data_IF_621008622856
#
_entry.id   IF_621008622856
#
_cell.length_a   1.000
_cell.length_b   1.000
_cell.length_c   1.000
_cell.angle_alpha   90.00
_cell.angle_beta   90.00
_cell.angle_gamma   90.00
#
_symmetry.space_group_name_H-M   'P 1'
#
loop_
_entity.id
_entity.type
_entity.pdbx_description
1 polymer ?
#
# COMPACT_ATOMS: atom_id res chain seq x y z
N UNK A 1 -63.36 2.71 -19.86
CA UNK A 1 -63.24 0.89 -18.84
C UNK A 1 -61.56 1.19 -19.18
N UNK A 2 -61.28 2.28 -17.88
CA UNK A 2 -59.62 2.32 -17.77
C UNK A 2 -58.76 1.08 -17.09
N UNK A 3 -57.88 0.42 -17.92
CA UNK A 3 -57.24 -0.84 -16.72
C UNK A 3 -56.82 -0.29 -15.82
N UNK A 4 -56.67 -1.09 -14.72
CA UNK A 4 -55.74 -0.76 -13.58
C UNK A 4 -54.31 -0.39 -12.96
N UNK A 5 -54.09 0.18 -13.02
CA UNK A 5 -52.52 0.74 -12.89
C UNK A 5 -52.04 -0.72 -12.01
N UNK A 6 -50.76 -1.44 -12.71
CA UNK A 6 -49.92 -1.95 -11.63
C UNK A 6 -49.11 -1.77 -10.30
N UNK A 7 -49.27 -2.47 -9.68
CA UNK A 7 -49.14 -2.00 -8.10
C UNK A 7 -47.62 -2.05 -7.79
N UNK A 8 -47.13 -0.91 -7.15
CA UNK A 8 -45.44 -0.62 -7.29
C UNK A 8 -45.46 -1.83 -6.19
N UNK A 9 -44.32 -2.75 -6.70
CA UNK A 9 -43.60 -3.53 -5.60
C UNK A 9 -42.22 -3.22 -5.02
N UNK A 10 -43.02 -3.00 -3.42
CA UNK A 10 -41.99 -2.79 -2.47
C UNK A 10 -40.86 -4.06 -2.82
N UNK A 11 -39.55 -2.47 -2.87
CA UNK A 11 -38.19 -3.45 -2.74
C UNK A 11 -38.45 -4.40 -1.29
N UNK A 12 -38.24 -5.33 -1.35
CA UNK A 12 -37.73 -6.07 -0.62
C UNK A 12 -36.45 -5.50 0.20
N UNK A 13 -35.78 -4.65 1.25
CA UNK A 13 -34.66 -5.20 1.88
C UNK A 13 -34.05 -6.63 1.80
N UNK A 14 -32.68 -6.34 1.47
CA UNK A 14 -32.03 -7.72 1.38
C UNK A 14 -31.81 -8.32 2.50
N UNK A 15 -32.54 -9.35 2.05
CA UNK A 15 -32.29 -10.11 3.62
C UNK A 15 -31.05 -10.69 4.43
N UNK A 16 -30.61 -9.88 5.42
CA UNK A 16 -29.52 -10.35 6.32
C UNK A 16 -29.03 -11.05 6.67
N UNK A 17 -28.30 -12.12 5.37
CA UNK A 17 -27.33 -13.58 5.40
C UNK A 17 -27.37 -13.27 7.32
N UNK A 18 -27.65 -14.89 8.03
CA UNK A 18 -27.69 -14.56 9.55
C UNK A 18 -25.69 -15.19 9.71
N UNK A 19 -25.29 -13.79 10.96
CA UNK A 19 -24.26 -13.67 11.10
C UNK A 19 -23.64 -15.80 11.42
N UNK A 20 -22.96 -15.70 10.36
CA UNK A 20 -21.74 -17.38 10.84
C UNK A 20 -21.49 -17.23 12.24
N UNK A 21 -21.49 -18.13 13.51
CA UNK A 21 -21.00 -18.30 14.30
C UNK A 21 -19.79 -18.56 14.35
N UNK A 22 -18.85 -18.08 13.73
CA UNK A 22 -17.57 -18.35 13.87
C UNK A 22 -16.85 -17.98 15.28
N UNK A 23 -16.07 -18.86 15.74
CA UNK A 23 -15.61 -18.90 17.10
C UNK A 23 -14.73 -17.38 16.69
N UNK A 24 -14.88 -16.28 17.53
CA UNK A 24 -13.98 -15.02 17.54
C UNK A 24 -12.32 -15.45 17.44
N UNK A 25 -12.20 -14.76 16.05
CA UNK A 25 -10.80 -15.38 15.39
C UNK A 25 -10.29 -14.15 16.29
N UNK A 26 -9.30 -14.57 16.99
CA UNK A 26 -7.98 -13.48 17.64
C UNK A 26 -7.77 -12.61 16.45
N UNK A 27 -7.85 -11.47 16.14
CA UNK A 27 -6.77 -10.86 15.35
C UNK A 27 -5.54 -11.45 15.03
N UNK A 28 -5.25 -10.76 13.95
CA UNK A 28 -3.98 -11.38 13.45
C UNK A 28 -2.95 -10.38 13.51
N UNK A 29 -2.94 -9.08 14.22
CA UNK A 29 -1.98 -8.93 14.38
C UNK A 29 -1.16 -8.45 15.77
N UNK A 30 0.32 -8.75 16.21
CA UNK A 30 0.93 -8.57 17.17
C UNK A 30 0.26 -8.20 18.56
N UNK A 31 -0.12 -9.52 19.41
CA UNK A 31 -1.12 -9.53 20.47
C UNK A 31 -2.34 -9.65 20.53
N UNK A 32 -2.67 -9.96 19.65
CA UNK A 32 -4.22 -10.45 19.24
C UNK A 32 -4.91 -9.48 18.55
N UNK A 33 -4.63 -8.59 18.17
CA UNK A 33 -5.57 -7.27 17.46
C UNK A 33 -6.13 -7.68 16.23
N UNK A 34 -6.77 -7.01 16.17
CA UNK A 34 -7.64 -7.22 14.70
C UNK A 34 -7.16 -6.28 14.09
N UNK A 35 -6.49 -5.87 12.21
CA UNK A 35 -6.87 -5.14 11.60
C UNK A 35 -7.17 -3.87 12.16
N UNK A 36 -8.24 -3.97 11.89
CA UNK A 36 -9.13 -2.44 11.74
C UNK A 36 -8.98 -1.89 13.16
N UNK A 37 -9.02 -2.88 14.26
CA UNK A 37 -8.52 -2.21 15.72
C UNK A 37 -7.03 -1.01 15.62
N UNK A 38 -5.83 -2.36 15.05
CA UNK A 38 -4.86 -1.42 15.10
C UNK A 38 -4.50 -0.02 14.25
N UNK A 39 -5.18 -0.59 12.96
CA UNK A 39 -5.34 1.29 12.14
C UNK A 39 -5.82 1.98 12.76
N UNK A 40 -6.94 2.06 13.22
CA UNK A 40 -8.23 2.72 14.25
C UNK A 40 -6.75 3.49 15.88
N UNK A 41 -5.84 2.76 16.09
CA UNK A 41 -5.14 3.08 17.35
C UNK A 41 -4.20 3.76 17.01
N UNK A 42 -3.66 3.58 15.55
CA UNK A 42 -2.51 4.34 15.11
C UNK A 42 -2.89 5.57 14.99
N UNK A 43 -4.77 5.84 14.15
CA UNK A 43 -5.00 6.79 13.84
C UNK A 43 -5.34 8.03 14.91
N UNK A 44 -6.07 7.52 15.99
CA UNK A 44 -6.10 8.25 16.94
C UNK A 44 -4.35 8.38 17.62
N UNK A 45 -3.32 7.91 17.89
CA UNK A 45 -2.15 8.10 18.13
C UNK A 45 -1.01 9.53 17.42
N UNK A 46 -1.81 9.52 15.95
CA UNK A 46 -1.57 10.09 15.36
C UNK A 46 -1.99 11.67 15.17
N UNK A 47 -3.45 11.62 15.38
CA UNK A 47 -4.86 12.37 15.75
C UNK A 47 -3.84 13.40 17.10
N UNK A 48 -3.71 12.58 18.56
CA UNK A 48 -3.49 13.32 19.09
C UNK A 48 -2.18 13.83 19.80
N UNK A 49 -1.38 13.17 18.78
CA UNK A 49 0.48 13.73 18.89
C UNK A 49 0.59 14.48 18.02
N UNK A 50 -0.09 14.58 16.93
CA UNK A 50 0.55 15.10 15.23
C UNK A 50 1.55 14.65 15.07
N UNK A 51 2.52 13.21 15.35
CA UNK A 51 3.39 12.31 14.76
C UNK A 51 2.47 11.44 14.33
N UNK A 52 3.09 10.47 13.39
CA UNK A 52 2.45 9.32 13.08
C UNK A 52 2.77 8.56 13.85
N UNK A 53 1.65 7.19 14.08
CA UNK A 53 1.95 6.34 15.10
C UNK A 53 2.05 6.88 16.64
N UNK A 54 1.87 8.29 17.07
CA UNK A 54 2.55 8.61 18.34
C UNK A 54 4.03 8.89 17.98
N UNK A 55 4.90 8.49 17.46
CA UNK A 55 6.15 8.27 17.16
C UNK A 55 6.67 9.50 16.67
N UNK A 56 7.43 10.08 17.73
CA UNK A 56 8.59 11.48 17.51
C UNK A 56 9.86 11.18 17.04
N UNK A 57 10.37 9.81 17.18
CA UNK A 57 11.43 9.23 16.64
C UNK A 57 11.55 7.97 16.38
N UNK A 58 12.51 7.43 15.54
CA UNK A 58 12.30 6.17 15.77
C UNK A 58 13.64 5.26 16.94
N UNK A 59 13.12 4.52 17.93
CA UNK A 59 13.54 3.61 18.46
C UNK A 59 15.28 3.13 17.89
N UNK A 60 14.95 2.40 17.13
CA UNK A 60 16.32 1.66 16.65
C UNK A 60 17.23 2.72 15.65
N UNK A 61 16.86 3.70 15.26
CA UNK A 61 17.45 4.90 14.73
C UNK A 61 18.35 6.06 15.95
N UNK A 62 17.91 6.03 17.19
CA UNK A 62 18.59 6.50 18.06
C UNK A 62 19.46 5.84 18.92
N UNK A 63 18.99 4.47 19.21
CA UNK A 63 19.79 3.04 20.01
C UNK A 63 21.20 3.05 19.28
N UNK A 64 20.46 2.72 17.90
CA UNK A 64 21.75 2.01 16.51
C UNK A 64 21.72 2.34 15.66
N UNK A 65 21.87 3.91 15.04
CA UNK A 65 21.70 4.00 13.96
C UNK A 65 22.47 3.51 12.88
N UNK A 66 23.34 2.83 13.11
CA UNK A 66 24.03 2.17 11.79
C UNK A 66 23.61 0.50 11.94
N UNK A 67 22.53 -0.08 12.69
CA UNK A 67 22.16 -1.00 12.23
C UNK A 67 20.89 -0.49 11.65
N UNK A 68 20.09 0.51 12.12
CA UNK A 68 18.93 1.21 11.15
C UNK A 68 19.38 1.68 10.12
N UNK A 69 20.16 2.05 9.49
CA UNK A 69 21.14 2.59 8.32
C UNK A 69 21.29 1.44 7.67
N UNK A 70 21.95 0.37 8.32
CA UNK A 70 22.20 -1.49 7.29
C UNK A 70 21.23 -1.65 6.83
N UNK A 71 19.91 -1.89 7.91
CA UNK A 71 18.42 -2.25 7.70
C UNK A 71 18.08 -1.70 6.45
N UNK A 72 17.69 -0.20 6.20
CA UNK A 72 16.64 0.17 5.31
C UNK A 72 17.57 0.38 4.21
N UNK A 73 18.74 0.28 4.38
CA UNK A 73 19.61 0.53 2.80
C UNK A 73 19.57 -1.02 2.71
N UNK A 74 19.55 -2.29 3.16
CA UNK A 74 19.28 -3.54 2.49
C UNK A 74 17.97 -3.88 1.98
N UNK A 75 17.05 -3.20 2.69
CA UNK A 75 15.23 -3.25 2.32
C UNK A 75 15.43 -2.43 1.00
N UNK A 76 15.86 -1.14 0.61
CA UNK A 76 16.36 -0.09 -0.27
C UNK A 76 16.59 -1.36 -1.37
N UNK A 77 17.77 -1.29 -1.31
CA UNK A 77 18.64 -2.09 -2.46
C UNK A 77 17.74 -3.59 -2.41
N UNK A 78 17.23 -4.18 -1.83
CA UNK A 78 16.43 -5.67 -2.45
C UNK A 78 14.79 -5.18 -3.54
N UNK A 79 14.65 -4.01 -2.98
CA UNK A 79 13.57 -3.44 -3.44
C UNK A 79 13.32 -3.14 -4.85
N UNK A 80 14.77 -2.49 -4.93
CA UNK A 80 15.51 -1.93 -6.52
C UNK A 80 16.14 -3.27 -7.20
N UNK A 81 16.34 -4.31 -6.37
CA UNK A 81 16.73 -5.98 -7.41
C UNK A 81 15.76 -6.76 -7.38
N UNK A 82 15.15 -6.44 -7.06
CA UNK A 82 13.52 -7.01 -7.09
C UNK A 82 12.98 -6.87 -8.48
N UNK A 83 12.60 -4.94 -8.34
CA UNK A 83 12.31 -4.55 -9.55
C UNK A 83 12.87 -4.92 -10.81
N UNK A 84 14.37 -4.73 -10.82
CA UNK A 84 14.73 -4.89 -12.01
C UNK A 84 14.93 -6.29 -11.83
N UNK A 85 15.08 -7.10 -11.63
CA UNK A 85 14.89 -9.01 -11.73
C UNK A 85 13.21 -8.71 -12.39
N UNK A 86 12.22 -8.42 -11.96
CA UNK A 86 10.28 -8.55 -12.20
C UNK A 86 10.94 -8.02 -13.68
N UNK A 87 11.55 -6.53 -13.86
CA UNK A 87 11.22 -5.97 -15.78
C UNK A 87 12.31 -7.08 -16.60
N UNK A 88 13.06 -7.61 -16.14
CA UNK A 88 13.68 -8.75 -16.70
C UNK A 88 12.89 -10.13 -17.20
N UNK A 89 12.39 -10.48 -16.20
CA UNK A 89 11.31 -11.60 -16.62
C UNK A 89 10.00 -11.24 -17.11
N UNK A 90 9.78 -9.93 -16.83
CA UNK A 90 8.17 -9.55 -17.67
C UNK A 90 8.24 -9.60 -19.41
N UNK A 91 7.34 -9.69 -19.98
CA UNK A 91 7.03 -9.99 -21.66
C UNK A 91 6.37 -8.78 -22.08
N UNK A 92 6.13 -8.16 -21.22
CA UNK A 92 5.00 -6.72 -21.89
C UNK A 92 6.02 -5.57 -21.76
N UNK A 93 5.89 -5.76 -23.66
CA UNK A 93 6.86 -3.85 -23.85
C UNK A 93 6.74 -2.66 -22.76
N UNK A 94 5.55 -2.81 -21.81
CA UNK A 94 5.24 -1.40 -21.13
C UNK A 94 5.92 -2.12 -19.75
N UNK A 95 6.12 -2.79 -19.38
CA UNK A 95 7.03 -3.30 -18.10
C UNK A 95 8.29 -3.80 -18.43
N UNK A 96 8.71 -4.28 -19.65
CA UNK A 96 10.13 -4.70 -19.90
C UNK A 96 11.13 -3.62 -20.18
N UNK A 97 10.40 -2.44 -21.46
CA UNK A 97 11.22 -1.47 -21.99
C UNK A 97 11.09 -0.01 -21.31
N UNK A 98 9.80 0.31 -20.59
CA UNK A 98 9.56 1.60 -20.56
C UNK A 98 9.78 1.20 -18.89
N UNK A 99 9.25 0.38 -17.96
CA UNK A 99 9.89 -0.33 -16.54
C UNK A 99 8.92 0.58 -16.08
N UNK A 100 7.18 0.25 -16.15
CA UNK A 100 6.09 1.06 -15.92
C UNK A 100 5.85 -0.35 -14.62
N UNK A 101 6.44 -0.66 -13.57
CA UNK A 101 6.24 -1.47 -12.22
C UNK A 101 7.01 -0.99 -11.18
N UNK A 102 6.31 -0.90 -9.96
CA UNK A 102 6.92 -0.41 -8.77
C UNK A 102 6.41 -1.50 -7.57
N UNK A 103 7.27 -1.65 -6.60
CA UNK A 103 7.07 -2.87 -5.78
C UNK A 103 7.46 -1.53 -4.70
N UNK A 104 6.31 -1.92 -3.28
CA UNK A 104 6.61 -1.31 -2.11
C UNK A 104 6.19 -2.41 -0.55
N UNK A 105 6.88 -2.34 -0.09
CA UNK A 105 7.04 -2.35 1.77
C UNK A 105 6.14 -1.59 2.34
N UNK A 106 5.17 -2.13 3.03
CA UNK A 106 4.03 -1.60 4.02
C UNK A 106 3.92 -2.61 5.12
N UNK A 107 3.16 -1.57 6.03
CA UNK A 107 3.31 -1.94 7.38
C UNK A 107 2.12 -3.02 7.71
N UNK A 108 1.13 -3.12 9.16
CA UNK A 108 0.19 -3.93 9.03
C UNK A 108 -0.95 -3.40 8.62
N UNK A 109 -0.91 -1.77 8.77
CA UNK A 109 -1.83 -0.79 8.80
C UNK A 109 -1.91 -0.69 7.29
N UNK A 110 -1.12 -0.60 6.35
CA UNK A 110 -1.52 -0.05 5.34
C UNK A 110 -0.43 1.57 4.87
N UNK A 111 0.51 1.32 5.55
CA UNK A 111 1.08 2.69 5.10
C UNK A 111 2.56 2.36 5.14
N UNK A 112 3.12 2.83 3.67
CA UNK A 112 4.23 2.52 3.30
C UNK A 112 5.59 2.94 3.56
N UNK A 113 6.13 1.98 3.68
CA UNK A 113 7.87 2.02 4.82
C UNK A 113 8.71 1.96 3.70
N UNK A 114 9.03 1.86 2.40
CA UNK A 114 10.12 1.66 1.74
C UNK A 114 9.71 1.02 0.18
N UNK A 115 9.66 2.04 -0.82
CA UNK A 115 9.65 1.61 -2.19
C UNK A 115 11.01 1.68 -3.08
N UNK A 116 10.49 0.58 -4.31
CA UNK A 116 11.69 0.76 -5.31
C UNK A 116 11.77 2.23 -5.95
N UNK A 117 12.43 2.26 -7.20
CA UNK A 117 12.60 2.76 -8.10
C UNK A 117 11.07 2.86 -8.90
N UNK A 118 10.69 3.27 -9.54
CA UNK A 118 9.34 3.36 -10.89
C UNK A 118 8.40 4.53 -10.76
N UNK A 119 7.06 4.42 -10.90
CA UNK A 119 6.19 5.29 -10.79
C UNK A 119 5.28 5.23 -8.93
N UNK A 120 6.14 6.18 -8.55
CA UNK A 120 5.32 6.31 -7.32
C UNK A 120 4.00 6.58 -6.98
N UNK A 121 3.35 7.06 -7.73
CA UNK A 121 2.13 6.88 -7.86
C UNK A 121 1.47 5.77 -7.00
N UNK A 122 1.86 4.73 -7.66
CA UNK A 122 1.34 3.31 -7.10
C UNK A 122 1.64 3.10 -5.56
N UNK A 123 3.06 3.32 -4.91
CA UNK A 123 2.75 3.63 -3.68
C UNK A 123 1.93 3.87 -2.99
N UNK A 124 0.54 5.37 -3.47
CA UNK A 124 -0.45 5.72 -2.89
C UNK A 124 -1.67 4.53 -3.27
N UNK A 125 -1.87 3.92 -4.10
CA UNK A 125 -2.87 2.81 -4.80
C UNK A 125 -2.98 1.61 -4.14
N UNK A 126 -1.71 1.12 -4.15
CA UNK A 126 -1.96 -0.39 -3.18
C UNK A 126 -1.82 -0.40 -2.17
N UNK A 127 -1.12 1.08 -1.15
CA UNK A 127 -1.63 1.73 0.29
C UNK A 127 -3.12 1.58 0.31
N UNK A 128 -3.94 2.51 -0.33
CA UNK A 128 -5.29 2.14 -0.67
C UNK A 128 -6.23 0.98 -0.26
N UNK A 129 -5.96 0.54 -1.14
CA UNK A 129 -6.34 -1.12 -1.89
C UNK A 129 -5.98 -1.97 -0.15
N UNK A 130 -5.27 -2.04 0.40
CA UNK A 130 -4.88 -2.81 1.44
C UNK A 130 -5.80 -1.77 2.55
N UNK A 131 -5.86 -0.69 2.96
CA UNK A 131 -6.52 0.15 3.69
C UNK A 131 -7.86 -0.11 3.68
N UNK A 132 -8.16 -0.65 2.33
CA UNK A 132 -9.51 -1.33 1.59
C UNK A 132 -9.96 -1.93 2.49
N UNK A 133 -9.24 -3.27 2.23
CA UNK A 133 -9.53 -4.51 2.69
C UNK A 133 -9.30 -4.03 4.30
N UNK A 134 -8.85 -3.48 5.15
CA UNK A 134 -8.77 -3.53 6.26
C UNK A 134 -9.97 -3.18 6.91
N UNK A 135 -10.32 -1.91 6.55
CA UNK A 135 -12.12 -0.96 6.64
C UNK A 135 -13.18 -2.26 6.11
N UNK A 136 -13.31 -3.19 5.43
CA UNK A 136 -13.85 -3.76 4.48
C UNK A 136 -14.20 -5.05 5.13
N UNK A 137 -12.94 -5.33 6.44
CA UNK A 137 -13.57 -6.67 7.02
C UNK A 137 -12.87 -8.03 5.91
N UNK A 138 -12.06 -8.01 5.48
CA UNK A 138 -11.38 -8.86 4.86
C UNK A 138 -10.36 -9.69 5.64
N UNK A 139 -9.94 -9.30 6.40
CA UNK A 139 -9.15 -10.43 7.80
C UNK A 139 -10.77 -11.25 8.20
N UNK A 140 -11.60 -11.30 8.41
CA UNK A 140 -12.83 -12.44 8.37
C UNK A 140 -13.02 -12.87 7.46
N UNK A 141 -13.26 -12.16 6.34
CA UNK A 141 -13.85 -12.89 5.04
C UNK A 141 -13.47 -12.10 3.39
N UNK A 142 -12.54 -12.71 2.90
CA UNK A 142 -12.40 -14.40 2.83
C UNK A 142 -10.66 -14.40 3.34
N UNK A 143 -10.82 -13.69 4.46
CA UNK A 143 -9.30 -14.10 5.84
C UNK A 143 -8.29 -13.76 4.97
N UNK A 144 -7.77 -13.31 5.53
CA UNK A 144 -6.00 -13.46 4.92
C UNK A 144 -4.68 -13.98 5.96
N UNK A 145 -4.17 -15.03 5.49
CA UNK A 145 -3.39 -16.11 5.57
C UNK A 145 -1.78 -16.20 4.91
N UNK A 146 -1.37 -16.75 5.77
CA UNK A 146 0.31 -16.68 5.44
C UNK A 146 0.32 -17.54 3.59
N UNK A 147 0.55 -16.61 2.94
CA UNK A 147 0.90 -17.16 1.39
C UNK A 147 -0.09 -17.35 0.47
N UNK A 148 -1.55 -15.88 1.26
CA UNK A 148 -2.52 -15.43 0.22
C UNK A 148 -1.81 -14.45 -0.76
N UNK A 149 -2.38 -14.17 -1.89
CA UNK A 149 -2.36 -13.17 -3.21
C UNK A 149 -3.58 -12.34 -3.07
N UNK A 150 -3.67 -11.12 -3.04
CA UNK A 150 -4.35 -10.37 -3.17
C UNK A 150 -4.28 -9.80 -4.50
N UNK A 151 -5.05 -8.98 -5.82
CA UNK A 151 -5.32 -8.43 -6.75
C UNK A 151 -6.30 -7.63 -6.45
N UNK A 152 -5.81 -6.12 -6.99
CA UNK A 152 -6.64 -4.79 -7.11
C UNK A 152 -6.26 -4.38 -8.60
N UNK A 153 -7.52 -3.78 -9.33
CA UNK A 153 -6.87 -2.66 -10.09
C UNK A 153 -8.28 -1.60 -10.15
N UNK A 154 -8.80 -1.56 -9.19
CA UNK A 154 -10.76 -0.99 -9.03
C UNK A 154 -10.05 0.54 -8.89
N UNK A 155 -10.33 1.29 -10.10
CA UNK A 155 -10.65 2.94 -9.93
C UNK A 155 -11.43 3.17 -8.32
N UNK A 156 -12.43 2.87 -8.02
CA UNK A 156 -12.96 3.41 -7.30
C UNK A 156 -12.67 3.25 -5.81
N UNK A 157 -11.26 2.52 -5.56
CA UNK A 157 -10.83 2.60 -4.28
C UNK A 157 -9.12 3.19 -4.11
N UNK A 158 -8.85 3.65 -5.58
CA UNK A 158 -8.19 5.05 -5.29
C UNK A 158 -7.02 4.58 -6.44
N UNK A 159 -7.41 2.99 -6.95
CA UNK A 159 -6.11 2.94 -8.50
C UNK A 159 -6.63 4.32 -9.57
N UNK A 160 -5.60 3.99 -10.33
CA UNK A 160 -5.29 5.37 -11.36
C UNK A 160 -5.76 5.09 -12.31
N UNK A 161 -5.79 3.72 -13.12
CA UNK A 161 -6.37 3.36 -14.25
C UNK A 161 -6.52 1.54 -14.21
N UNK A 162 -7.41 1.32 -14.45
CA UNK A 162 -7.56 -0.39 -14.69
C UNK A 162 -6.31 -0.95 -15.06
N UNK A 163 -5.43 -0.50 -16.25
CA UNK A 163 -4.12 -1.29 -16.63
C UNK A 163 -3.23 -1.52 -15.66
N UNK A 164 -3.66 -0.76 -14.37
CA UNK A 164 -2.34 -0.93 -13.11
C UNK A 164 -2.89 -1.77 -12.44
N UNK A 165 -2.17 -3.11 -12.73
CA UNK A 165 -2.79 -4.55 -11.82
C UNK A 165 -1.82 -4.24 -10.98
N UNK A 166 -2.05 -4.48 -9.19
CA UNK A 166 -1.64 -4.83 -8.67
C UNK A 166 -1.46 -5.87 -7.66
N UNK A 167 -0.42 -6.57 -7.37
CA UNK A 167 -0.34 -7.52 -6.94
C UNK A 167 0.02 -7.57 -4.92
N UNK A 168 -0.90 -8.17 -4.18
CA UNK A 168 -0.70 -7.35 -2.82
C UNK A 168 -0.15 -8.90 -1.61
N UNK A 169 0.81 -9.00 -1.10
CA UNK A 169 0.83 -10.29 -0.08
C UNK A 169 1.09 -9.90 1.13
N UNK A 170 0.47 -10.26 1.54
CA UNK A 170 0.62 -10.29 3.21
C UNK A 170 2.24 -11.17 4.05
N UNK A 171 2.54 -9.98 4.44
CA UNK A 171 4.10 -10.56 5.66
C UNK A 171 3.55 -10.79 6.49
N UNK A 172 4.03 -12.18 7.12
CA UNK A 172 3.84 -13.10 8.54
C UNK A 172 4.98 -13.16 9.07
N UNK A 173 4.94 -13.32 10.52
CA UNK A 173 6.45 -13.63 11.11
C UNK A 173 5.71 -14.25 12.63
N UNK A 174 5.88 -15.16 12.90
CA UNK A 174 5.14 -16.61 14.09
C UNK A 174 3.91 -16.46 14.09
N UNK A 175 2.89 -16.23 12.88
CA UNK A 175 1.35 -16.61 12.87
C UNK A 175 0.84 -15.08 13.09
N UNK A 176 1.85 -13.95 13.11
CA UNK A 176 1.29 -12.37 13.22
C UNK A 176 1.65 -11.67 11.96
N UNK A 177 0.80 -11.14 11.76
CA UNK A 177 0.38 -9.70 9.83
C UNK A 177 1.60 -8.99 11.03
N UNK A 178 2.79 -8.66 10.13
CA UNK A 178 3.59 -7.84 10.22
C UNK A 178 3.47 -6.52 9.04
N UNK A 179 3.14 -6.73 7.93
CA UNK A 179 3.14 -5.75 6.63
C UNK A 179 2.81 -6.71 5.29
N UNK A 180 3.07 -6.01 4.68
CA UNK A 180 2.75 -6.43 3.30
C UNK A 180 3.79 -5.83 2.10
N UNK A 181 3.38 -6.34 1.00
CA UNK A 181 4.33 -6.00 -0.30
C UNK A 181 3.52 -6.28 -1.56
N UNK A 182 3.32 -4.70 -1.54
CA UNK A 182 2.28 -4.92 -3.04
C UNK A 182 3.69 -4.55 -4.33
N UNK A 183 2.92 -5.45 -5.26
CA UNK A 183 3.60 -5.36 -6.78
C UNK A 183 3.11 -4.82 -7.68
N UNK A 184 2.84 -3.75 -8.63
CA UNK A 184 1.94 -3.22 -9.32
C UNK A 184 3.08 -3.48 -10.93
N UNK A 185 2.09 -3.39 -12.03
CA UNK A 185 2.37 -4.04 -13.35
C UNK A 185 1.45 -3.06 -14.39
N UNK A 186 1.91 -2.09 -15.11
CA UNK A 186 0.90 -1.64 -16.43
C UNK A 186 0.91 -2.46 -17.40
N UNK A 187 -0.29 -2.69 -17.50
CA UNK A 187 -0.62 -4.35 -18.43
C UNK A 187 -1.10 -3.46 -19.41
N UNK A 188 -0.80 -4.32 -20.66
CA UNK A 188 -1.13 -3.69 -22.14
C UNK A 188 -2.49 -3.65 -22.79
N UNK A 189 -3.50 -4.39 -22.15
CA UNK A 189 -4.82 -4.79 -22.29
C UNK A 189 -5.65 -5.13 -21.12
N UNK A 190 -7.31 -4.83 -20.97
CA UNK A 190 -7.67 -5.11 -19.56
C UNK A 190 -8.85 -5.72 -20.50
N UNK A 191 -8.93 -5.73 -21.89
CA UNK A 191 -10.26 -5.79 -22.69
C UNK A 191 -11.29 -5.12 -22.80
N UNK A 192 -10.93 -3.43 -22.45
CA UNK A 192 -11.83 -2.23 -22.59
C UNK A 192 -12.39 -2.32 -24.18
N UNK A 193 -13.57 -1.24 -24.22
CA UNK A 193 -14.56 -1.19 -25.19
C UNK A 193 -13.16 -0.82 -26.87
N UNK A 194 -12.27 -0.32 -26.36
CA UNK A 194 -10.86 -0.46 -27.20
C UNK A 194 -9.46 -1.15 -27.38
N UNK A 195 -9.12 -1.87 -28.06
CA UNK A 195 -7.58 -2.17 -27.73
C UNK A 195 -6.94 -1.47 -26.69
N UNK A 196 -5.90 -1.61 -26.83
CA UNK A 196 -5.10 -1.05 -25.28
C UNK A 196 -4.97 -0.70 -24.17
N UNK A 197 -3.70 -0.22 -23.46
CA UNK A 197 -3.80 -0.02 -21.98
C UNK A 197 -4.51 1.23 -21.40
N UNK A 198 -4.81 1.89 -22.28
CA UNK A 198 -5.68 3.04 -21.77
C UNK A 198 -6.65 3.35 -22.88
N UNK A 199 -7.69 3.00 -22.52
CA UNK A 199 -9.09 3.12 -23.31
C UNK A 199 -9.70 4.18 -23.38
N UNK A 200 -9.54 5.59 -24.50
CA UNK A 200 -10.01 7.29 -24.44
C UNK A 200 -11.47 7.04 -24.70
N UNK A 201 -11.96 6.06 -25.40
CA UNK A 201 -13.36 6.09 -26.01
C UNK A 201 -14.61 6.00 -25.26
N UNK A 202 -14.72 5.33 -24.09
CA UNK A 202 -15.27 5.36 -22.89
C UNK A 202 -16.39 6.32 -22.78
N UNK A 203 -17.76 5.68 -22.83
CA UNK A 203 -18.64 6.79 -21.72
C UNK A 203 -18.52 6.93 -20.41
N UNK A 204 -18.32 5.62 -19.55
CA UNK A 204 -17.82 5.55 -18.49
C UNK A 204 -17.04 4.09 -17.80
N UNK A 205 -16.51 4.45 -16.36
CA UNK A 205 -15.64 3.44 -16.21
C UNK A 205 -15.71 1.94 -16.36
N UNK A 206 -17.28 1.95 -16.83
CA UNK A 206 -17.25 0.27 -17.03
C UNK A 206 -16.43 -0.42 -18.72
N UNK A 207 -16.70 0.42 -19.04
CA UNK A 207 -15.39 0.47 -20.32
C UNK A 207 -14.09 0.53 -20.50
N UNK A 208 -13.62 0.24 -19.44
CA UNK A 208 -11.95 0.38 -19.36
C UNK A 208 -11.81 -1.16 -19.28
N UNK A 209 -12.55 -2.27 -19.25
CA UNK A 209 -11.98 -3.57 -19.19
C UNK A 209 -12.47 -4.15 -17.81
N UNK A 210 -11.57 -5.69 -17.50
CA UNK A 210 -11.98 -6.31 -16.53
C UNK A 210 -11.43 -5.63 -15.39
N UNK A 211 -12.08 -5.56 -14.61
CA UNK A 211 -11.81 -4.40 -13.15
C UNK A 211 -11.91 -5.66 -11.75
N UNK A 212 -10.77 -5.66 -10.63
CA UNK A 212 -10.69 -6.97 -9.75
C UNK A 212 -10.59 -6.03 -8.23
N UNK A 213 -11.57 -6.02 -7.52
CA UNK A 213 -11.58 -5.10 -6.48
C UNK A 213 -11.12 -5.85 -5.45
N UNK A 214 -9.51 -6.10 -4.77
CA UNK A 214 -9.16 -6.75 -3.54
C UNK A 214 -9.24 -8.13 -3.60
N UNK A 215 -9.55 -8.74 -4.95
CA UNK A 215 -10.06 -10.30 -4.79
C UNK A 215 -8.64 -11.25 -4.41
N UNK A 216 -8.79 -11.84 -3.53
CA UNK A 216 -7.92 -13.06 -3.46
C UNK A 216 -8.10 -14.42 -4.49
N UNK A 217 -6.64 -13.71 -4.95
CA UNK A 217 -6.39 -14.22 -6.07
C UNK A 217 -5.61 -15.74 -6.24
N UNK A 218 -4.81 -15.75 -4.92
CA UNK A 218 -3.86 -17.22 -5.00
C UNK A 218 -3.90 -17.25 -3.17
N UNK A 219 -3.54 -18.48 -3.09
CA UNK A 219 -2.92 -19.24 -1.90
C UNK A 219 -1.92 -20.20 -1.81
N UNK A 220 -1.44 -20.07 -0.63
CA UNK A 220 0.04 -21.00 -0.55
C UNK A 220 1.11 -20.70 -1.53
N UNK A 221 1.20 -19.07 -1.86
CA UNK A 221 1.89 -18.85 -3.35
C UNK A 221 2.23 -19.08 -4.23
N UNK A 222 1.34 -19.50 -4.86
CA UNK A 222 0.38 -19.86 -5.75
C UNK A 222 -0.96 -19.35 -6.38
N UNK A 223 -1.21 -18.77 -7.57
CA UNK A 223 -2.59 -18.22 -8.14
C UNK A 223 -3.40 -19.28 -7.99
N UNK A 224 -4.57 -19.26 -7.79
CA UNK A 224 -5.98 -19.63 -7.83
C UNK A 224 -5.79 -20.05 -9.18
N UNK A 225 -6.44 -21.40 -9.76
CA UNK A 225 -7.12 -21.76 -10.90
C UNK A 225 -7.73 -20.98 -11.85
N UNK A 226 -8.67 -21.00 -11.01
CA UNK A 226 -10.47 -20.20 -11.65
C UNK A 226 -9.97 -18.65 -12.05
N UNK A 227 -9.09 -17.74 -11.21
CA UNK A 227 -8.84 -16.91 -11.23
C UNK A 227 -7.58 -16.73 -12.66
N UNK A 228 -6.72 -17.84 -12.72
CA UNK A 228 -6.04 -17.71 -14.39
C UNK A 228 -7.18 -18.22 -15.22
N UNK A 229 -7.68 -18.80 -15.05
CA UNK A 229 -8.88 -19.17 -16.02
C UNK A 229 -9.76 -18.06 -16.52
N UNK A 230 -10.07 -17.31 -15.55
CA UNK A 230 -11.07 -15.78 -15.76
C UNK A 230 -10.58 -14.51 -16.54
N UNK A 231 -9.39 -14.31 -15.65
CA UNK A 231 -8.69 -12.96 -16.12
C UNK A 231 -8.03 -13.26 -17.13
N UNK A 232 -7.78 -14.62 -18.07
CA UNK A 232 -7.06 -14.78 -18.91
C UNK A 232 -8.34 -14.89 -20.53
N UNK A 233 -9.77 -15.07 -19.89
CA UNK A 233 -10.88 -14.80 -20.66
C UNK A 233 -10.76 -13.73 -20.89
N UNK A 234 -10.51 -12.80 -20.08
CA UNK A 234 -11.24 -11.19 -20.05
C UNK A 234 -10.11 -10.34 -21.00
N UNK A 235 -9.25 -10.83 -21.59
CA UNK A 235 -8.12 -9.62 -22.03
C UNK A 235 -8.01 -9.87 -23.03
N UNK A 236 -7.48 -9.47 -24.38
CA UNK A 236 -7.48 -10.12 -25.29
C UNK A 236 -5.79 -10.20 -25.44
N UNK A 237 -4.85 -9.83 -24.89
CA UNK A 237 -3.37 -10.13 -24.69
C UNK A 237 -2.96 -11.39 -23.85
N UNK A 238 -3.38 -12.28 -23.54
CA UNK A 238 -3.64 -13.38 -22.71
C UNK A 238 -2.39 -13.72 -21.98
N UNK A 239 -1.04 -13.88 -22.57
CA UNK A 239 0.17 -14.43 -22.95
C UNK A 239 0.95 -13.61 -22.07
N UNK A 240 0.79 -11.86 -22.31
CA UNK A 240 0.92 -10.68 -21.58
C UNK A 240 0.62 -10.95 -20.51
N UNK A 241 -0.48 -10.96 -19.90
CA UNK A 241 -0.90 -10.58 -18.90
C UNK A 241 -0.89 -11.95 -17.76
N UNK A 242 -0.40 -13.08 -18.40
CA UNK A 242 -0.51 -14.17 -17.44
C UNK A 242 1.00 -13.73 -17.27
N UNK A 243 2.27 -13.56 -17.79
CA UNK A 243 3.57 -13.12 -17.72
C UNK A 243 3.72 -11.68 -16.40
N UNK A 244 3.26 -11.24 -16.73
CA UNK A 244 2.97 -9.76 -16.43
C UNK A 244 2.26 -10.26 -14.79
N UNK A 245 1.32 -11.00 -14.38
CA UNK A 245 0.51 -11.96 -13.24
C UNK A 245 2.21 -11.96 -12.98
N UNK A 246 2.47 -13.11 -13.02
CA UNK A 246 3.70 -14.00 -12.83
C UNK A 246 5.04 -13.13 -12.07
N UNK A 247 5.37 -11.92 -13.09
CA UNK A 247 6.27 -10.96 -12.40
C UNK A 247 5.72 -10.58 -11.19
N UNK A 248 5.31 -9.74 -11.18
CA UNK A 248 4.60 -9.09 -9.92
C UNK A 248 4.50 -9.97 -8.57
N UNK A 249 4.30 -10.87 -8.92
CA UNK A 249 3.71 -12.13 -7.45
C UNK A 249 5.59 -12.51 -7.16
N UNK A 250 6.44 -12.81 -8.51
CA UNK A 250 7.79 -13.51 -8.11
C UNK A 250 8.41 -12.34 -7.40
N UNK A 251 7.98 -10.91 -7.95
CA UNK A 251 8.72 -9.56 -6.94
C UNK A 251 8.31 -9.70 -6.05
N UNK A 252 7.14 -9.39 -5.40
CA UNK A 252 6.75 -9.66 -4.36
C UNK A 252 6.92 -10.78 -3.54
N UNK A 253 7.41 -12.06 -3.74
CA UNK A 253 7.95 -13.31 -2.93
C UNK A 253 8.93 -13.04 -2.76
N UNK A 254 9.91 -11.92 -3.98
CA UNK A 254 11.44 -11.99 -3.68
C UNK A 254 11.55 -10.93 -2.83
N UNK A 255 10.65 -9.93 -2.50
CA UNK A 255 10.68 -9.19 -1.05
C UNK A 255 10.29 -9.12 0.02
N UNK A 256 9.39 -10.35 0.04
CA UNK A 256 8.86 -10.99 0.95
C UNK A 256 9.89 -11.66 1.49
N UNK A 257 10.92 -12.34 1.02
CA UNK A 257 11.81 -13.29 1.51
C UNK A 257 13.03 -12.45 2.18
N UNK A 258 13.03 -11.77 1.87
CA UNK A 258 14.65 -10.54 2.05
C UNK A 258 13.82 -9.52 3.46
N UNK A 259 12.65 -10.18 3.47
CA UNK A 259 12.12 -9.20 4.69
C UNK A 259 12.28 -10.31 5.92
N UNK A 260 11.60 -11.43 5.62
CA UNK A 260 11.58 -12.49 6.36
C UNK A 260 13.20 -12.80 6.72
N UNK A 261 14.02 -12.82 5.60
CA UNK A 261 16.01 -13.14 6.29
C UNK A 261 15.94 -11.88 7.15
N UNK A 262 16.14 -10.12 7.28
CA UNK A 262 16.66 -9.45 7.60
C UNK A 262 15.44 -9.93 9.22
N UNK A 263 14.34 -10.35 9.33
CA UNK A 263 13.89 -10.12 10.51
C UNK A 263 14.81 -11.64 11.38
N UNK A 264 15.09 -12.72 10.38
CA UNK A 264 15.97 -14.21 11.27
C UNK A 264 17.37 -13.27 11.87
N UNK A 265 17.45 -12.21 11.02
CA UNK A 265 19.29 -12.29 11.03
C UNK A 265 19.36 -11.08 12.42
N UNK A 266 18.48 -9.60 12.44
CA UNK A 266 18.45 -8.80 12.53
C UNK A 266 17.15 -9.02 14.19
N UNK A 267 16.47 -9.90 14.06
CA UNK A 267 15.13 -9.91 15.40
C UNK A 267 14.31 -9.03 14.77
N UNK A 268 12.91 -9.12 15.17
CA UNK A 268 11.50 -8.75 15.11
C UNK A 268 11.77 -7.56 15.87
N UNK A 269 12.24 -7.84 16.87
CA UNK A 269 12.42 -6.29 17.69
C UNK A 269 12.98 -5.10 17.01
N UNK A 270 14.28 -5.64 16.27
CA UNK A 270 14.75 -4.17 15.63
C UNK A 270 13.81 -3.93 14.27
N UNK A 271 13.30 -4.65 13.68
CA UNK A 271 12.01 -4.49 12.59
C UNK A 271 11.35 -3.59 13.26
N UNK A 272 10.80 -3.94 14.02
CA UNK A 272 9.62 -2.89 14.82
C UNK A 272 10.11 -1.74 15.25
N UNK A 273 11.08 -1.72 16.37
CA UNK A 273 11.95 -0.79 16.64
C UNK A 273 12.66 0.62 15.50
N UNK A 274 12.63 -0.20 14.40
CA UNK A 274 12.72 0.73 13.30
C UNK A 274 11.41 1.60 13.06
N UNK A 275 10.46 1.52 13.87
CA UNK A 275 9.03 1.58 13.73
C UNK A 275 8.31 2.26 14.94
N UNK A 276 8.71 1.82 15.85
CA UNK A 276 8.34 2.34 17.39
C UNK A 276 8.74 3.28 18.33
N UNK A 277 8.72 3.84 19.29
CA UNK A 277 8.80 4.32 20.71
C UNK A 277 9.65 4.12 20.96
N UNK A 278 10.67 4.41 21.77
CA UNK A 278 11.26 3.77 23.02
C UNK A 278 10.25 4.21 23.95
N UNK A 279 10.02 3.50 24.93
CA UNK A 279 9.14 3.60 25.98
C UNK A 279 10.91 2.97 27.00
N UNK A 280 11.74 4.04 27.12
CA UNK A 280 12.03 4.33 28.83
C UNK A 280 11.59 4.84 29.14
N UNK A 281 10.74 4.05 30.33
CA UNK A 281 10.65 4.06 31.48
C UNK A 281 11.44 4.23 32.44
N UNK A 282 12.83 5.01 31.98
CA UNK A 282 14.15 5.10 33.35
C UNK A 282 13.58 5.37 34.92
N UNK A 283 13.31 4.00 35.57
CA UNK A 283 13.43 4.56 36.84
C UNK A 283 14.60 4.59 37.69
N UNK A 284 14.76 6.60 37.51
CA UNK A 284 15.92 6.47 38.29
C UNK A 284 15.22 7.64 39.09
N UNK A 285 15.15 7.26 40.50
CA UNK A 285 15.17 8.02 41.67
C UNK A 285 16.02 9.27 41.72
N UNK A 286 15.83 10.15 42.16
CA UNK A 286 17.14 10.94 42.43
C UNK A 286 16.45 12.19 42.78
N UNK A 287 16.82 12.34 44.53
CA UNK A 287 17.07 13.03 45.35
C UNK A 287 17.16 14.65 44.92
N UNK A 288 15.91 15.26 45.98
CA UNK A 288 16.23 16.59 46.16
C UNK A 288 17.28 17.30 46.45
N UNK A 289 17.79 18.19 45.33
CA UNK A 289 18.48 19.25 45.81
C UNK A 289 18.49 20.79 45.37
N UNK A 290 17.91 21.61 46.38
CA UNK A 290 17.46 23.03 46.35
C UNK A 290 18.55 23.99 45.75
N UNK A 291 18.42 25.17 45.13
CA UNK A 291 19.09 26.06 44.42
C UNK A 291 18.29 26.97 43.51
N UNK A 292 18.11 28.16 44.22
CA UNK A 292 17.72 29.00 43.58
C UNK A 292 18.52 30.11 43.18
N UNK A 293 18.69 30.79 41.94
CA UNK A 293 19.43 31.69 41.54
C UNK A 293 18.63 32.34 40.20
N UNK A 294 17.84 33.44 40.02
CA UNK A 294 17.38 34.49 39.16
C UNK A 294 18.50 34.82 38.29
N UNK A 295 18.03 34.86 36.64
CA UNK A 295 18.42 36.20 36.10
C UNK A 295 17.77 36.10 34.80
N UNK A 296 17.20 36.97 34.58
CA UNK A 296 16.22 38.10 33.54
C UNK A 296 16.63 37.69 32.23
N UNK A 297 15.63 37.62 31.38
CA UNK A 297 15.52 37.93 29.91
C UNK A 297 16.00 39.07 29.38
N UNK A 298 16.96 39.06 28.04
CA UNK A 298 16.30 40.16 27.15
C UNK A 298 15.71 40.11 25.90
N UNK A 299 14.58 40.99 25.81
CA UNK A 299 13.53 40.90 24.76
C UNK A 299 14.38 41.31 23.49
N UNK A 300 14.34 40.49 22.11
CA UNK A 300 14.69 40.83 20.58
C UNK A 300 12.95 40.73 19.63
N UNK A 301 12.65 41.87 19.30
CA UNK A 301 11.54 41.94 18.66
C UNK A 301 11.85 41.51 17.13
N UNK A 302 11.07 40.88 16.54
CA UNK A 302 11.36 40.44 14.79
C UNK A 302 11.33 41.94 14.12
N UNK A 303 12.00 41.58 12.99
CA UNK A 303 12.59 42.64 11.70
C UNK A 303 11.47 41.92 10.77
N UNK A 304 10.77 42.39 10.22
CA UNK A 304 10.02 42.36 8.62
C UNK A 304 10.67 42.05 7.72
N UNK A 305 11.00 41.32 6.55
CA UNK A 305 11.60 41.34 5.79
C UNK A 305 10.63 40.50 4.89
N UNK A 306 10.09 41.76 3.64
CA UNK A 306 9.67 41.53 2.22
C UNK A 306 9.90 40.71 1.45
N UNK A 307 9.75 39.79 0.54
CA UNK A 307 10.74 39.35 -0.22
C UNK A 307 9.51 39.70 -1.61
N UNK A 308 10.13 40.24 -2.63
CA UNK A 308 9.44 40.50 -3.99
C UNK A 308 10.01 39.24 -4.76
N UNK A 309 8.83 38.68 -5.44
CA UNK A 309 9.22 37.85 -6.42
C UNK A 309 9.06 38.49 -7.82
N UNK A 310 10.07 38.10 -8.87
CA UNK A 310 9.82 39.15 -10.18
C UNK A 310 9.22 38.11 -10.95
N UNK A 311 8.10 38.46 -11.78
CA UNK A 311 7.19 37.69 -12.52
C UNK A 311 8.03 37.63 -14.17
N UNK A 312 8.11 36.60 -14.79
CA UNK A 312 8.59 36.33 -16.10
C UNK A 312 7.60 37.28 -17.19
N UNK A 313 8.22 38.13 -17.49
CA UNK A 313 7.43 38.45 -19.04
C UNK A 313 7.42 37.80 -20.41
N UNK A 314 6.64 37.15 -20.67
CA UNK A 314 6.59 36.53 -22.09
C UNK A 314 6.78 37.33 -23.09
N UNK A 315 7.87 37.11 -23.65
CA UNK A 315 7.95 37.81 -25.30
C UNK A 315 7.46 36.47 -26.23
N UNK A 316 6.72 36.75 -27.20
CA UNK A 316 6.05 36.08 -28.42
C UNK A 316 7.05 36.95 -28.93
N UNK A 317 7.58 35.88 -30.18
CA UNK A 317 8.15 35.87 -31.66
C UNK A 317 7.61 35.72 -32.69
N UNK A 318 6.85 36.16 -33.30
CA UNK A 318 6.78 35.33 -34.46
C UNK A 318 8.04 35.15 -35.46
N UNK A 319 7.89 34.41 -36.17
CA UNK A 319 9.02 34.11 -37.28
C UNK A 319 8.01 33.04 -38.43
N UNK A 320 7.39 33.75 -39.51
CA UNK A 320 7.01 33.93 -41.15
C UNK A 320 7.67 32.89 -41.89
N UNK A 321 7.83 31.93 -42.56
CA UNK A 321 8.09 31.83 -44.13
C UNK A 321 9.40 30.76 -43.90
N UNK A 322 9.16 29.48 -44.50
CA UNK A 322 8.87 29.30 -45.83
C UNK A 322 7.94 27.99 -46.21
#
# INVERSE_FOLDING_TARGET
MTPPRPGTSEARAPEQLPAANSPQRRGIVRGGETLKDHRARILEASRSTGHYAGLERLALKEEDPIQYEKMFSKVRAGLVHARETAKKIAASPIVEQEGELCFTVYNAAGDSVATSTGIIIHVGTMGAAIKYMIENGWEENPGIDPGDIFTNNDCSIGNVHPCDVAAIVPIFHQGELIGWVGGVTHVIDTGSVSPGSMCTGQATRFGDGYQVTCRKTGKDDKPLRDWLHESQRSVRTTKYWILDERTRIAGCHMIRALVEELIAQEGIEAWSGSRTRSSRTGGAGCSAGSGASSSRAPTARPRSSTCRTPTPTCTSSRRRRA
#
